data_IF_202738092994
#
_entry.id   IF_202738092994
#
_cell.length_a   1.000
_cell.length_b   1.000
_cell.length_c   1.000
_cell.angle_alpha   90.00
_cell.angle_beta   90.00
_cell.angle_gamma   90.00
#
_symmetry.space_group_name_H-M   'P 1'
#
loop_
_entity.id
_entity.type
_entity.pdbx_description
1 polymer ?
#
# COMPACT_ATOMS: atom_id res chain seq x y z
N UNK A 1 -9.98 24.81 3.92
CA UNK A 1 -9.21 25.32 4.77
C UNK A 1 -10.05 26.43 5.05
N UNK A 2 -10.95 26.24 6.21
CA UNK A 2 -11.96 26.82 6.86
C UNK A 2 -11.56 28.11 7.17
N UNK A 3 -12.03 29.55 7.61
CA UNK A 3 -11.34 30.91 8.15
C UNK A 3 -11.67 30.37 9.73
N UNK A 4 -12.24 29.79 10.46
CA UNK A 4 -12.29 29.65 11.88
C UNK A 4 -11.02 28.93 12.68
N UNK A 5 -10.37 28.44 11.98
CA UNK A 5 -9.20 27.29 12.66
C UNK A 5 -8.19 28.35 13.23
N UNK A 6 -8.26 29.36 13.05
CA UNK A 6 -7.01 30.43 13.74
C UNK A 6 -7.54 31.07 14.75
N UNK A 7 -8.47 31.84 14.86
CA UNK A 7 -9.04 32.70 16.19
C UNK A 7 -9.15 31.53 17.28
N UNK A 8 -9.70 30.34 17.38
CA UNK A 8 -9.67 28.88 18.33
C UNK A 8 -8.84 28.66 18.99
N UNK A 9 -7.42 28.75 17.97
CA UNK A 9 -5.99 28.54 18.58
C UNK A 9 -5.67 29.69 19.41
N UNK A 10 -5.98 30.91 19.43
CA UNK A 10 -4.77 31.74 20.07
C UNK A 10 -6.18 32.24 21.39
N UNK A 11 -6.80 31.98 21.29
CA UNK A 11 -7.88 32.04 23.06
C UNK A 11 -7.05 30.52 23.36
N UNK A 12 -7.05 29.43 22.85
CA UNK A 12 -6.18 28.13 23.95
C UNK A 12 -5.42 28.46 24.30
N UNK A 13 -4.36 29.31 23.16
CA UNK A 13 -2.74 29.31 23.54
C UNK A 13 -2.98 30.58 25.22
N UNK A 14 -3.09 30.96 24.70
CA UNK A 14 -3.55 32.50 25.84
C UNK A 14 -4.05 31.65 27.65
N UNK A 15 -5.18 31.02 27.02
CA UNK A 15 -5.99 29.97 28.64
C UNK A 15 -5.21 29.06 28.65
N UNK A 16 -4.26 28.51 28.33
CA UNK A 16 -3.14 27.40 28.44
C UNK A 16 -1.87 27.71 29.05
N UNK A 17 -1.90 29.17 29.50
CA UNK A 17 -0.86 30.02 29.92
C UNK A 17 -0.87 30.69 30.91
N UNK A 18 -2.20 30.96 31.05
CA UNK A 18 -2.83 31.31 32.36
C UNK A 18 -3.23 30.34 33.34
N UNK A 19 -3.42 29.02 33.15
CA UNK A 19 -4.15 27.72 33.77
C UNK A 19 -1.97 27.39 33.69
N UNK A 20 -1.36 27.24 33.34
CA UNK A 20 0.24 27.20 33.59
C UNK A 20 0.52 27.72 34.55
N UNK A 21 0.75 29.23 34.59
CA UNK A 21 0.98 30.16 36.06
C UNK A 21 0.18 29.91 36.58
N UNK A 22 -0.84 29.74 36.67
CA UNK A 22 -1.73 29.08 38.10
C UNK A 22 -1.33 28.21 38.65
N UNK A 23 -1.08 26.99 38.24
CA UNK A 23 -0.52 26.08 38.86
C UNK A 23 0.34 25.91 39.42
N UNK A 24 1.37 26.97 38.20
CA UNK A 24 2.88 27.35 38.95
C UNK A 24 3.04 27.43 40.94
N UNK A 25 1.99 28.81 40.52
CA UNK A 25 1.42 29.53 42.17
C UNK A 25 1.03 28.64 43.10
N UNK A 26 0.46 27.68 42.57
CA UNK A 26 -0.35 26.67 43.66
C UNK A 26 1.19 25.75 44.03
N UNK A 27 1.81 25.17 43.49
CA UNK A 27 2.95 24.42 43.10
C UNK A 27 3.79 25.10 44.02
N UNK A 28 3.32 26.28 44.26
CA UNK A 28 5.10 27.23 45.40
C UNK A 28 4.45 27.18 46.59
N UNK A 29 2.79 27.45 46.86
CA UNK A 29 2.37 27.38 47.66
C UNK A 29 2.25 25.97 48.48
N UNK A 30 2.44 25.18 48.39
CA UNK A 30 2.65 23.47 48.51
C UNK A 30 3.91 23.40 49.03
N UNK A 31 5.15 23.98 47.97
CA UNK A 31 6.55 23.64 48.62
C UNK A 31 6.66 24.71 49.74
N UNK A 32 6.22 26.04 49.95
CA UNK A 32 6.05 26.81 50.99
C UNK A 32 5.21 25.85 52.57
N UNK A 33 4.54 24.77 52.31
CA UNK A 33 3.88 24.16 53.23
C UNK A 33 2.65 24.56 53.61
N UNK A 34 1.92 25.62 52.78
CA UNK A 34 0.96 25.85 52.94
C UNK A 34 -0.24 25.06 52.83
N UNK A 35 -1.42 25.39 53.12
CA UNK A 35 -2.39 24.74 53.15
C UNK A 35 -3.34 25.59 51.76
N UNK A 36 -3.32 24.00 50.44
CA UNK A 36 -3.92 24.30 49.58
C UNK A 36 -5.79 24.54 50.06
N UNK A 37 -5.96 25.62 48.97
CA UNK A 37 -7.51 25.69 48.89
C UNK A 37 -8.57 24.74 48.06
N UNK A 38 -9.48 24.45 47.73
CA UNK A 38 -10.56 23.99 47.20
C UNK A 38 -10.48 23.58 45.67
N UNK A 39 -10.09 25.56 45.18
CA UNK A 39 -9.83 25.54 44.21
C UNK A 39 -8.29 25.67 43.75
N UNK A 40 -7.13 25.76 44.43
CA UNK A 40 -6.14 24.81 44.45
C UNK A 40 -5.54 23.72 43.88
N UNK A 41 -6.72 23.10 44.47
CA UNK A 41 -6.75 21.05 44.11
C UNK A 41 -7.99 21.19 42.49
N UNK A 42 -8.16 22.13 42.49
CA UNK A 42 -9.00 22.56 40.99
C UNK A 42 -8.22 22.62 40.44
N UNK A 43 -7.04 23.61 39.98
CA UNK A 43 -6.40 24.01 39.32
C UNK A 43 -5.46 23.06 38.78
N UNK A 44 -4.44 21.80 40.06
CA UNK A 44 -4.20 20.87 39.64
C UNK A 44 -4.45 19.74 38.96
N UNK A 45 -5.91 19.77 39.08
CA UNK A 45 -6.40 18.51 38.13
C UNK A 45 -6.37 19.26 37.06
N UNK A 46 -6.96 20.21 36.62
CA UNK A 46 -7.18 21.14 35.47
C UNK A 46 -5.91 21.11 34.94
N UNK A 47 -4.61 21.40 35.35
CA UNK A 47 -3.57 21.64 34.78
C UNK A 47 -3.23 19.71 34.51
N UNK A 48 -3.08 18.83 35.31
CA UNK A 48 -3.23 17.70 34.75
C UNK A 48 -3.71 16.95 33.60
N UNK A 49 -5.40 17.32 33.81
CA UNK A 49 -6.00 16.78 32.24
C UNK A 49 -5.48 17.79 31.00
N UNK A 50 -4.73 18.83 31.01
CA UNK A 50 -4.29 19.66 30.31
C UNK A 50 -3.50 19.31 29.75
N UNK A 51 -2.38 18.70 30.29
CA UNK A 51 -1.13 17.81 30.32
C UNK A 51 -1.01 16.59 29.53
N UNK A 52 -2.01 15.96 30.00
CA UNK A 52 -2.41 14.69 29.17
C UNK A 52 -3.27 14.93 27.99
N UNK A 53 -4.04 15.69 27.42
CA UNK A 53 -4.45 15.86 26.55
C UNK A 53 -3.46 16.65 25.34
N UNK A 54 -2.68 17.37 25.96
CA UNK A 54 -1.06 18.01 24.94
C UNK A 54 -0.39 16.30 24.44
N UNK A 55 -0.31 15.49 25.46
CA UNK A 55 0.50 14.24 25.28
C UNK A 55 -0.24 13.37 24.02
N UNK A 56 -1.70 13.46 24.21
CA UNK A 56 -2.23 12.55 23.14
C UNK A 56 -2.29 13.38 21.66
N UNK A 57 -2.56 14.79 21.82
CA UNK A 57 -2.59 15.54 20.82
C UNK A 57 -1.30 15.09 20.21
N UNK A 58 0.10 15.12 21.00
CA UNK A 58 1.63 14.48 20.18
C UNK A 58 1.16 13.26 19.76
N UNK A 59 0.75 12.70 20.34
CA UNK A 59 0.40 11.17 19.44
C UNK A 59 -0.47 11.02 18.59
N UNK A 60 -1.30 11.46 18.37
CA UNK A 60 -2.17 11.51 17.05
C UNK A 60 -1.31 12.04 16.26
N UNK A 61 -0.46 13.58 16.70
CA UNK A 61 0.79 14.20 15.26
C UNK A 61 1.53 12.84 14.72
N UNK A 62 1.94 11.93 15.82
CA UNK A 62 2.95 11.03 15.25
C UNK A 62 2.30 10.08 14.80
N UNK A 63 1.06 9.44 14.86
CA UNK A 63 0.26 8.41 14.55
C UNK A 63 0.16 8.86 13.01
N UNK A 64 -0.36 10.26 12.44
CA UNK A 64 -0.87 10.76 11.13
C UNK A 64 0.49 10.66 10.63
N UNK A 65 1.68 11.27 10.91
CA UNK A 65 3.04 10.61 10.21
C UNK A 65 2.82 10.00 9.48
N UNK A 66 2.69 8.80 10.69
CA UNK A 66 2.95 7.26 10.59
C UNK A 66 1.85 6.49 9.19
N UNK A 67 0.96 6.90 9.36
CA UNK A 67 -0.45 6.68 8.61
C UNK A 67 0.05 7.15 7.20
N UNK A 68 0.92 8.39 7.01
CA UNK A 68 1.23 8.76 5.52
C UNK A 68 2.45 8.55 5.05
N UNK A 69 3.41 7.80 5.71
CA UNK A 69 4.78 7.09 5.39
C UNK A 69 4.17 5.83 4.99
N UNK A 70 3.44 5.10 6.12
CA UNK A 70 2.27 3.69 5.41
C UNK A 70 2.03 4.08 4.05
N UNK A 71 1.11 4.93 4.04
CA UNK A 71 0.35 5.00 2.62
C UNK A 71 1.39 5.28 1.55
N UNK A 72 2.40 6.46 1.59
CA UNK A 72 3.13 6.64 0.85
C UNK A 72 4.37 5.06 -0.05
N UNK A 73 4.21 4.13 1.39
CA UNK A 73 4.55 2.59 0.69
C UNK A 73 3.89 1.99 0.18
N UNK A 74 2.63 1.93 0.44
CA UNK A 74 1.76 0.73 -0.12
C UNK A 74 1.56 1.72 -1.89
N UNK A 75 1.94 3.09 -1.99
CA UNK A 75 1.67 3.28 -3.05
C UNK A 75 2.73 3.28 -4.05
N UNK A 76 3.71 3.09 -3.40
CA UNK A 76 5.01 2.77 -4.33
C UNK A 76 4.90 0.94 -4.71
N UNK A 77 4.71 0.05 -3.55
CA UNK A 77 4.26 -0.99 -3.70
C UNK A 77 3.62 -1.33 -4.88
N UNK A 78 2.12 -0.99 -4.77
CA UNK A 78 1.17 -0.76 -5.90
C UNK A 78 1.62 -0.79 -7.10
N UNK A 79 2.46 0.37 -7.41
CA UNK A 79 3.06 0.58 -8.50
C UNK A 79 4.11 -0.03 -9.35
N UNK A 80 4.87 -0.69 -8.06
CA UNK A 80 5.96 -1.51 -8.47
C UNK A 80 5.31 -3.26 -8.85
N UNK A 81 3.99 -3.23 -8.37
CA UNK A 81 3.41 -4.25 -8.45
C UNK A 81 3.04 -4.49 -10.07
N UNK A 82 2.26 -3.55 -10.35
CA UNK A 82 1.82 -3.20 -11.41
C UNK A 82 2.96 -3.55 -12.71
N UNK A 83 3.63 -3.20 -12.58
CA UNK A 83 4.48 -2.62 -13.66
C UNK A 83 5.53 -4.66 -13.86
N UNK A 84 5.47 -4.80 -12.40
CA UNK A 84 6.08 -6.60 -12.66
C UNK A 84 5.12 -7.00 -13.58
N UNK A 85 3.97 -6.80 -13.20
CA UNK A 85 2.87 -7.51 -13.96
C UNK A 85 2.07 -7.58 -15.43
N UNK A 86 2.40 -6.38 -15.65
CA UNK A 86 2.46 -5.71 -16.67
C UNK A 86 4.03 -6.62 -17.94
N UNK A 87 5.01 -6.69 -17.07
CA UNK A 87 6.20 -7.00 -17.75
C UNK A 87 6.22 -8.65 -17.66
N UNK A 88 5.72 -9.24 -17.00
CA UNK A 88 5.58 -10.77 -17.08
C UNK A 88 3.88 -10.72 -18.00
N UNK A 89 3.14 -10.19 -17.96
CA UNK A 89 2.49 -10.34 -19.23
C UNK A 89 2.75 -9.97 -21.03
N UNK A 90 3.50 -9.13 -21.03
CA UNK A 90 4.19 -8.89 -21.74
C UNK A 90 5.07 -10.47 -22.65
N UNK A 91 5.55 -10.69 -21.74
CA UNK A 91 6.88 -11.54 -21.47
C UNK A 91 5.91 -12.96 -21.78
N UNK A 92 5.02 -13.21 -21.22
CA UNK A 92 4.39 -14.39 -21.30
C UNK A 92 3.54 -14.60 -22.51
N UNK A 93 2.75 -13.66 -23.28
CA UNK A 93 1.98 -13.04 -24.29
C UNK A 93 3.21 -13.35 -25.35
N UNK A 94 4.45 -13.13 -25.56
CA UNK A 94 5.12 -13.53 -26.84
C UNK A 94 5.97 -14.74 -27.02
N UNK A 95 6.04 -15.67 -25.53
CA UNK A 95 5.87 -17.11 -25.62
C UNK A 95 5.59 -17.39 -25.84
N UNK A 96 3.82 -17.84 -25.54
CA UNK A 96 2.45 -18.07 -26.45
C UNK A 96 2.57 -17.69 -27.88
N UNK A 97 2.90 -16.42 -28.65
CA UNK A 97 2.72 -16.49 -29.69
C UNK A 97 3.94 -16.84 -30.39
N UNK A 98 5.26 -17.12 -29.85
CA UNK A 98 6.42 -18.27 -30.69
C UNK A 98 5.77 -19.35 -30.11
N UNK A 99 5.08 -19.91 -29.18
CA UNK A 99 5.02 -21.29 -29.19
C UNK A 99 3.74 -21.84 -30.16
N UNK A 100 3.00 -20.51 -30.48
CA UNK A 100 2.25 -21.20 -31.36
C UNK A 100 2.56 -21.09 -32.84
N UNK A 101 3.51 -19.87 -32.97
CA UNK A 101 4.13 -20.44 -34.27
C UNK A 101 4.80 -21.75 -34.21
N UNK A 102 5.34 -22.32 -33.70
CA UNK A 102 6.14 -23.58 -33.65
C UNK A 102 4.91 -24.53 -33.52
N UNK A 103 3.85 -24.37 -33.23
CA UNK A 103 2.67 -25.40 -33.29
C UNK A 103 2.32 -25.39 -34.57
N UNK A 104 2.19 -24.70 -35.68
CA UNK A 104 1.55 -23.72 -36.82
C UNK A 104 2.93 -24.74 -38.00
N UNK A 105 4.15 -24.16 -37.58
CA UNK A 105 5.06 -24.94 -38.53
C UNK A 105 5.22 -26.44 -37.90
N UNK A 106 5.18 -26.78 -36.73
CA UNK A 106 5.11 -28.81 -36.18
C UNK A 106 3.87 -29.20 -37.30
N UNK A 107 2.50 -28.97 -37.37
CA UNK A 107 1.15 -29.00 -37.76
C UNK A 107 1.95 -29.11 -39.67
N UNK A 108 2.34 -27.74 -40.32
CA UNK A 108 2.35 -27.88 -41.73
C UNK A 108 3.29 -29.34 -41.93
N UNK A 109 4.55 -29.12 -40.97
CA UNK A 109 5.30 -30.55 -41.32
C UNK A 109 4.37 -32.06 -41.16
N UNK A 110 3.54 -31.89 -40.10
CA UNK A 110 2.56 -33.62 -40.23
C UNK A 110 1.92 -33.17 -41.49
N UNK A 111 1.37 -32.30 -41.97
CA UNK A 111 0.40 -32.88 -43.46
C UNK A 111 1.68 -32.87 -44.36
N UNK A 112 2.77 -32.62 -44.25
CA UNK A 112 3.77 -32.74 -45.59
C UNK A 112 3.84 -34.17 -45.14
N UNK A 113 3.98 -34.72 -44.26
CA UNK A 113 4.70 -36.29 -43.87
C UNK A 113 3.48 -37.31 -44.44
N UNK A 114 1.96 -36.81 -43.81
CA UNK A 114 0.64 -37.51 -44.00
C UNK A 114 0.63 -38.11 -45.67
N UNK A 115 1.36 -36.65 -46.61
CA UNK A 115 1.33 -36.64 -48.04
C UNK A 115 2.18 -38.05 -48.75
N UNK A 116 3.16 -37.63 -47.61
CA UNK A 116 4.38 -38.71 -48.55
C UNK A 116 4.17 -40.18 -48.17
N UNK A 117 3.26 -40.06 -47.05
CA UNK A 117 2.89 -41.38 -47.05
C UNK A 117 1.83 -42.33 -47.68
N UNK A 118 0.97 -40.81 -47.74
CA UNK A 118 -0.16 -41.46 -49.30
C UNK A 118 0.00 -41.82 -50.14
N UNK A 119 1.06 -41.28 -50.75
CA UNK A 119 2.06 -41.04 -51.86
C UNK A 119 2.49 -42.59 -51.72
N UNK A 120 3.58 -43.19 -50.65
CA UNK A 120 4.12 -44.80 -50.86
C UNK A 120 2.99 -45.56 -50.98
N UNK A 121 2.15 -45.22 -50.18
CA UNK A 121 0.48 -46.30 -49.85
C UNK A 121 -0.02 -46.35 -51.43
N UNK A 122 0.09 -45.55 -52.16
CA UNK A 122 -0.29 -45.51 -53.28
C UNK A 122 0.77 -46.57 -54.47
N UNK A 123 1.82 -46.13 -54.35
CA UNK A 123 3.28 -46.74 -55.16
C UNK A 123 3.24 -48.21 -54.85
N UNK A 124 3.05 -48.36 -53.34
CA UNK A 124 3.07 -50.15 -52.86
C UNK A 124 1.74 -50.72 -53.65
N UNK A 125 0.87 -49.90 -53.48
CA UNK A 125 -0.65 -50.71 -54.12
C UNK A 125 0.10 -50.82 -55.68
N UNK A 126 0.30 -49.83 -56.40
CA UNK A 126 0.82 -50.28 -57.57
C UNK A 126 1.23 -51.60 -58.31
N UNK A 127 2.53 -51.22 -57.49
CA UNK A 127 3.62 -52.24 -57.76
C UNK A 127 2.94 -53.83 -57.08
N UNK A 128 2.38 -53.69 -56.07
CA UNK A 128 1.33 -54.90 -55.88
C UNK A 128 0.36 -55.75 -56.90
N UNK A 129 -0.24 -55.18 -57.36
CA UNK A 129 -0.95 -54.77 -59.08
C UNK A 129 -0.14 -55.32 -59.94
N UNK A 130 1.43 -54.58 -60.71
CA UNK A 130 1.79 -55.23 -61.55
C UNK A 130 2.62 -56.44 -61.51
N UNK A 131 3.30 -57.05 -60.24
CA UNK A 131 3.42 -58.22 -59.95
C UNK A 131 2.27 -59.29 -59.96
N UNK A 132 1.29 -58.99 -59.97
CA UNK A 132 0.41 -60.01 -60.08
C UNK A 132 -0.26 -59.83 -61.50
N UNK A 133 0.08 -59.81 -62.53
CA UNK A 133 0.06 -59.62 -64.18
C UNK A 133 0.76 -60.50 -64.56
#
# INVERSE_FOLDING_TARGET
MWPWGVCYGLHGAVAQEALRTAVDKVVEKLREGKKLSTEDIFLLYLGTIVNELGGIRGEITRLEQRIDATNQRIDALAESLNKRIDTVAESLSRRIDETNRRIDALSARIDDVQKTLLEIQRLLVELLKAGRA
#
